data_IF_853634971317
#
_entry.id   IF_853634971317
#
_cell.length_a   1.000
_cell.length_b   1.000
_cell.length_c   1.000
_cell.angle_alpha   90.00
_cell.angle_beta   90.00
_cell.angle_gamma   90.00
#
_symmetry.space_group_name_H-M   'P 1'
#
loop_
_entity.id
_entity.type
_entity.pdbx_description
1 polymer ?
#
# COMPACT_ATOMS: atom_id res chain seq x y z
N UNK A 1 -20.26 0.94 9.24
CA UNK A 1 -20.54 1.33 11.05
C UNK A 1 -19.60 1.25 11.79
N UNK A 2 -19.50 1.95 13.20
CA UNK A 2 -18.52 1.80 13.82
C UNK A 2 -18.89 1.28 14.64
N UNK A 3 -17.51 0.36 15.31
CA UNK A 3 -17.98 -0.75 16.19
C UNK A 3 -18.92 -0.66 17.54
N UNK A 4 -19.10 0.59 18.03
CA UNK A 4 -20.41 0.72 18.90
C UNK A 4 -21.63 0.52 18.44
N UNK A 5 -22.04 0.95 16.98
CA UNK A 5 -23.15 0.60 16.57
C UNK A 5 -23.15 -0.19 16.41
N UNK A 6 -22.07 -1.16 16.15
CA UNK A 6 -22.09 -2.90 16.46
C UNK A 6 -22.68 -3.54 17.42
N UNK A 7 -22.03 -2.79 18.38
CA UNK A 7 -22.35 -3.50 19.66
C UNK A 7 -23.74 -3.57 19.72
N UNK A 8 -24.41 -2.38 19.85
CA UNK A 8 -25.62 -1.99 20.55
C UNK A 8 -26.50 -2.38 19.42
N UNK A 9 -26.37 -2.98 18.44
CA UNK A 9 -27.23 -3.47 17.94
C UNK A 9 -26.99 -4.86 17.69
N UNK A 10 -26.09 -5.58 18.52
CA UNK A 10 -25.61 -6.75 18.51
C UNK A 10 -25.20 -6.92 17.77
N UNK A 11 -23.40 -6.90 17.26
CA UNK A 11 -22.82 -6.86 16.23
C UNK A 11 -22.03 -8.28 15.81
N UNK A 12 -21.26 -7.81 14.58
CA UNK A 12 -20.67 -9.27 13.80
C UNK A 12 -19.81 -9.82 15.01
N UNK A 13 -18.92 -9.33 16.06
CA UNK A 13 -18.08 -9.38 16.65
C UNK A 13 -18.88 -10.23 17.65
N UNK A 14 -19.51 -9.44 18.61
CA UNK A 14 -20.64 -10.45 19.54
C UNK A 14 -21.46 -11.85 19.71
N UNK A 15 -21.27 -12.02 18.24
CA UNK A 15 -21.72 -13.13 17.65
C UNK A 15 -21.45 -14.60 17.91
N UNK A 16 -19.84 -14.28 17.45
CA UNK A 16 -19.50 -14.92 17.32
C UNK A 16 -18.43 -15.70 18.89
N UNK A 17 -18.06 -17.06 18.87
CA UNK A 17 -17.37 -17.49 19.74
C UNK A 17 -16.48 -17.54 19.79
N UNK A 18 -15.70 -17.37 21.23
CA UNK A 18 -14.28 -16.89 21.51
C UNK A 18 -12.85 -17.58 20.14
N UNK A 19 -13.11 -18.81 19.70
CA UNK A 19 -11.87 -19.44 18.81
C UNK A 19 -12.16 -18.66 17.24
N UNK A 20 -13.63 -17.79 17.20
CA UNK A 20 -14.00 -17.25 15.81
C UNK A 20 -13.53 -16.07 15.73
N UNK A 21 -13.27 -15.36 17.26
CA UNK A 21 -13.14 -13.61 17.30
C UNK A 21 -11.33 -13.63 17.13
N UNK A 22 -10.70 -14.45 17.18
CA UNK A 22 -9.54 -14.34 16.94
C UNK A 22 -8.95 -14.54 15.44
N UNK A 23 -10.00 -15.14 14.99
CA UNK A 23 -9.44 -15.57 13.14
C UNK A 23 -10.03 -14.32 12.34
N UNK A 24 -11.09 -13.84 12.92
CA UNK A 24 -11.15 -13.02 12.25
C UNK A 24 -10.53 -10.97 12.57
N UNK A 25 -10.04 -11.12 13.85
CA UNK A 25 -9.47 -10.38 13.98
C UNK A 25 -7.74 -10.40 13.02
N UNK A 26 -7.40 -11.64 13.05
CA UNK A 26 -6.29 -11.84 11.93
C UNK A 26 -6.49 -11.74 10.45
N UNK A 27 -7.80 -11.84 10.28
CA UNK A 27 -8.32 -12.12 8.90
C UNK A 27 -8.31 -10.31 8.99
N UNK A 28 -8.93 -9.58 9.38
CA UNK A 28 -8.93 -8.17 9.81
C UNK A 28 -7.80 -7.32 9.23
N UNK A 29 -6.82 -7.91 10.31
CA UNK A 29 -5.10 -7.35 9.68
C UNK A 29 -4.49 -7.85 8.90
N UNK A 30 -4.53 -8.95 8.24
CA UNK A 30 -4.27 -9.82 7.21
C UNK A 30 -4.86 -8.96 5.41
N UNK A 31 -6.27 -8.51 5.89
CA UNK A 31 -6.82 -7.62 4.59
C UNK A 31 -6.00 -5.85 4.71
N UNK A 32 -5.72 -5.45 6.05
CA UNK A 32 -5.22 -4.30 5.94
C UNK A 32 -3.07 -4.72 5.56
N UNK A 33 -3.12 -5.75 5.83
CA UNK A 33 -1.59 -5.77 5.38
C UNK A 33 -1.82 -6.09 3.59
N UNK A 34 -2.20 -6.45 3.40
CA UNK A 34 -2.53 -7.00 1.82
C UNK A 34 -2.96 -5.34 0.93
N UNK A 35 -3.84 -4.49 1.32
CA UNK A 35 -3.66 -3.50 0.94
C UNK A 35 -2.35 -2.85 0.66
N UNK A 36 -1.84 -2.55 1.92
CA UNK A 36 -0.34 -1.87 2.15
C UNK A 36 0.66 -2.44 1.06
N UNK A 37 0.19 -4.02 0.50
CA UNK A 37 1.52 -4.85 -0.05
C UNK A 37 1.17 -4.42 -1.43
N UNK A 38 -0.11 -3.99 -2.00
CA UNK A 38 -0.50 -3.84 -2.97
C UNK A 38 -0.16 -2.18 -3.60
N UNK A 39 -0.44 -1.57 -2.55
CA UNK A 39 -0.07 -0.06 -2.49
C UNK A 39 1.13 0.10 -2.95
N UNK A 40 2.26 -0.77 -2.02
CA UNK A 40 3.52 -0.22 -2.29
C UNK A 40 3.92 -1.01 -3.36
N UNK A 41 3.59 -1.91 -3.97
CA UNK A 41 3.85 -2.66 -5.38
C UNK A 41 3.53 -1.29 -6.39
N UNK A 42 2.11 -1.05 -6.36
CA UNK A 42 1.47 -0.40 -7.31
C UNK A 42 2.29 2.08 -7.60
N UNK A 43 2.45 1.77 -6.08
CA UNK A 43 3.00 3.32 -5.82
C UNK A 43 4.59 3.61 -5.91
N UNK A 44 4.95 2.68 -4.85
CA UNK A 44 6.28 2.78 -4.39
C UNK A 44 7.38 1.60 -5.33
N UNK A 45 7.36 1.19 -6.30
CA UNK A 45 7.75 -0.12 -7.17
C UNK A 45 8.77 -0.92 -6.35
N UNK A 46 7.88 -1.83 -5.64
CA UNK A 46 7.84 -3.28 -4.91
C UNK A 46 9.75 -2.84 -4.30
N UNK A 47 10.64 -3.14 -4.72
CA UNK A 47 11.91 -3.76 -4.60
C UNK A 47 12.90 -3.00 -5.44
N UNK A 48 12.68 -1.78 -6.01
CA UNK A 48 13.52 -1.03 -7.31
C UNK A 48 14.12 0.09 -5.81
N UNK A 49 14.98 0.28 -6.08
CA UNK A 49 15.82 1.13 -5.49
C UNK A 49 15.54 3.06 -6.93
N UNK A 50 15.08 3.57 -6.42
CA UNK A 50 14.99 4.78 -7.06
C UNK A 50 16.45 5.13 -7.09
N UNK A 51 17.10 5.82 -7.97
CA UNK A 51 18.55 6.02 -8.14
C UNK A 51 19.75 5.22 -8.72
N UNK A 52 19.19 3.98 -8.31
CA UNK A 52 20.64 2.94 -8.39
C UNK A 52 19.93 1.90 -9.62
N UNK A 53 20.61 1.98 -10.74
CA UNK A 53 20.19 0.51 -11.37
C UNK A 53 20.75 -0.57 -11.05
N UNK A 54 19.67 -1.78 -10.93
CA UNK A 54 19.69 -3.09 -10.49
C UNK A 54 21.10 -3.55 -11.55
N UNK A 55 21.87 -2.93 -12.41
CA UNK A 55 22.96 -3.71 -13.25
C UNK A 55 24.31 -2.88 -12.95
N UNK A 56 24.33 -1.71 -12.30
CA UNK A 56 25.11 -0.88 -11.26
C UNK A 56 25.20 -1.20 -9.81
N UNK A 57 24.26 -1.61 -9.24
CA UNK A 57 24.60 -2.07 -7.49
C UNK A 57 25.21 -3.73 -7.92
N UNK A 58 24.67 -4.28 -8.98
CA UNK A 58 25.46 -5.85 -9.27
C UNK A 58 26.58 -5.99 -9.54
N UNK A 59 27.32 -5.36 -10.28
CA UNK A 59 28.68 -4.56 -10.55
C UNK A 59 29.36 -4.41 -9.59
N UNK A 60 28.79 -3.09 -8.86
CA UNK A 60 29.37 -2.76 -7.51
C UNK A 60 30.00 -3.62 -6.66
N UNK A 61 28.75 -4.93 -6.65
CA UNK A 61 29.24 -6.03 -5.20
C UNK A 61 30.31 -6.81 -6.26
N UNK A 62 29.66 -7.56 -7.41
CA UNK A 62 30.85 -8.34 -7.73
C UNK A 62 31.59 -7.96 -7.91
N UNK A 63 32.30 -6.96 -7.76
CA UNK A 63 33.85 -6.04 -7.89
C UNK A 63 34.69 -6.40 -6.77
N UNK A 64 33.68 -7.04 -5.44
CA UNK A 64 34.63 -6.88 -4.16
C UNK A 64 34.28 -8.84 -3.96
N UNK A 65 33.05 -9.22 -4.06
CA UNK A 65 32.39 -10.59 -3.28
C UNK A 65 32.42 -12.06 -4.72
N UNK A 66 32.96 -11.32 -5.77
CA UNK A 66 32.33 -12.67 -6.94
C UNK A 66 31.20 -12.38 -7.21
N UNK A 67 30.92 -13.23 -8.32
CA UNK A 67 29.23 -13.59 -9.57
C UNK A 67 28.84 -13.85 -8.52
N UNK A 68 28.92 -15.07 -8.15
CA UNK A 68 27.93 -15.98 -7.14
C UNK A 68 27.03 -15.37 -5.98
N UNK A 69 27.81 -14.61 -5.39
CA UNK A 69 27.57 -13.68 -3.87
C UNK A 69 27.24 -12.53 -4.31
N UNK A 70 27.63 -11.58 -5.07
CA UNK A 70 27.37 -10.62 -5.42
C UNK A 70 25.93 -10.61 -5.91
N UNK A 71 25.37 -11.24 -6.53
CA UNK A 71 23.66 -11.61 -7.19
C UNK A 71 23.00 -11.62 -6.37
N UNK A 72 23.20 -12.94 -4.83
CA UNK A 72 22.48 -13.43 -3.74
C UNK A 72 22.27 -11.99 -2.92
N UNK A 73 23.44 -11.06 -2.79
CA UNK A 73 23.68 -10.00 -2.09
C UNK A 73 22.46 -8.75 -2.52
N UNK A 74 22.56 -8.71 -3.91
CA UNK A 74 21.74 -7.87 -4.52
C UNK A 74 20.02 -8.20 -4.58
N UNK A 75 20.05 -9.42 -4.31
CA UNK A 75 18.72 -10.13 -3.92
C UNK A 75 17.87 -9.68 -2.80
N UNK A 76 19.00 -10.07 -1.82
CA UNK A 76 18.70 -9.47 -0.30
C UNK A 76 18.73 -7.98 -0.24
N UNK A 77 18.94 -7.01 -0.43
CA UNK A 77 18.88 -5.92 -0.50
C UNK A 77 17.72 -5.87 -0.97
N UNK A 78 17.30 -5.85 -2.20
CA UNK A 78 15.90 -5.30 -2.74
C UNK A 78 14.79 -6.06 -1.70
N UNK A 79 15.03 -7.29 -1.38
CA UNK A 79 13.93 -7.93 -0.60
C UNK A 79 13.73 -7.14 0.55
N UNK A 80 14.98 -6.76 1.38
CA UNK A 80 14.95 -6.31 2.52
C UNK A 80 14.41 -4.73 2.15
N UNK A 81 14.69 -3.90 0.88
CA UNK A 81 13.96 -2.62 0.51
C UNK A 81 12.65 -2.97 0.37
N UNK A 82 12.29 -4.08 0.04
CA UNK A 82 10.27 -3.96 -0.13
C UNK A 82 9.82 -4.31 0.89
N UNK A 83 10.79 -5.26 1.68
CA UNK A 83 9.66 -5.13 3.65
C UNK A 83 9.92 -3.88 3.86
N UNK A 84 10.55 -3.55 3.73
CA UNK A 84 10.71 -1.88 4.75
C UNK A 84 9.86 -0.80 4.39
N UNK A 85 9.33 -0.38 2.88
CA UNK A 85 8.57 0.06 2.51
C UNK A 85 7.08 -0.57 2.81
N UNK A 86 6.87 -2.02 2.29
CA UNK A 86 5.49 -2.48 3.16
C UNK A 86 5.55 -1.71 4.56
N UNK A 87 6.25 -2.64 5.51
CA UNK A 87 6.55 -1.93 7.12
C UNK A 87 6.20 -0.18 7.17
N UNK A 88 6.76 0.55 6.25
CA UNK A 88 6.32 1.92 6.57
C UNK A 88 4.94 2.28 6.16
N UNK A 89 4.56 1.43 4.58
CA UNK A 89 3.47 1.92 4.20
C UNK A 89 2.42 1.12 5.53
N UNK A 90 2.45 -0.09 5.73
CA UNK A 90 1.44 -0.42 7.24
C UNK A 90 1.51 0.47 8.09
N UNK A 91 2.50 0.75 8.33
CA UNK A 91 2.12 1.92 9.57
C UNK A 91 1.83 3.05 9.79
N UNK A 92 2.31 3.78 8.59
CA UNK A 92 1.56 4.91 8.21
C UNK A 92 -0.05 4.97 8.00
N UNK A 93 -0.58 3.90 7.30
CA UNK A 93 -2.06 3.13 7.36
C UNK A 93 -2.35 3.29 8.87
N UNK A 94 -2.04 2.54 10.14
CA UNK A 94 -1.91 2.77 10.76
C UNK A 94 -1.90 4.00 11.95
N UNK A 95 -0.81 4.87 11.29
CA UNK A 95 -1.14 6.05 12.29
C UNK A 95 -2.01 6.98 11.38
N UNK A 96 -2.70 7.30 9.99
CA UNK A 96 -3.69 7.78 9.82
C UNK A 96 -5.32 6.67 10.35
N UNK A 97 -5.20 5.94 10.83
CA UNK A 97 -6.42 4.86 11.18
C UNK A 97 -6.46 5.93 12.94
N UNK A 98 -5.48 5.83 13.51
CA UNK A 98 -5.65 6.65 14.49
C UNK A 98 -5.65 8.26 15.02
N UNK A 99 -5.17 8.79 13.44
CA UNK A 99 -5.48 10.55 13.36
C UNK A 99 -6.83 10.71 13.57
N UNK A 100 -7.90 10.12 12.82
CA UNK A 100 -9.35 10.37 12.71
C UNK A 100 -10.23 10.54 13.71
N UNK A 101 -10.24 11.08 14.77
CA UNK A 101 -11.78 11.09 15.74
C UNK A 101 -12.82 10.66 15.08
N UNK A 102 -13.58 9.74 15.93
CA UNK A 102 -14.62 9.21 15.43
C UNK A 102 -15.60 10.07 14.84
N UNK A 103 -15.93 9.91 13.82
CA UNK A 103 -16.54 10.79 12.28
C UNK A 103 -17.74 9.88 12.28
N UNK A 104 -18.85 10.61 12.04
CA UNK A 104 -20.55 10.04 11.63
C UNK A 104 -20.33 9.02 10.30
N UNK A 105 -21.17 8.65 9.92
CA UNK A 105 -21.12 7.57 8.44
C UNK A 105 -21.22 8.76 7.22
N UNK A 106 -22.42 9.34 7.78
CA UNK A 106 -22.82 11.07 6.23
C UNK A 106 -21.52 11.33 6.36
N UNK A 107 -20.55 12.12 7.10
CA UNK A 107 -19.34 13.06 6.20
C UNK A 107 -18.36 11.81 5.30
N UNK A 108 -18.14 10.86 6.05
CA UNK A 108 -17.26 9.83 5.29
C UNK A 108 -18.26 9.66 3.81
N UNK A 109 -19.15 9.20 3.89
CA UNK A 109 -19.87 8.85 2.55
C UNK A 109 -19.93 10.14 1.52
N UNK A 110 -20.16 11.34 2.41
CA UNK A 110 -20.27 12.70 0.99
C UNK A 110 -18.58 13.20 0.91
N UNK A 111 -17.76 12.53 1.72
CA UNK A 111 -16.27 12.86 1.17
C UNK A 111 -15.88 11.71 0.45
N UNK A 112 -16.23 10.60 0.16
CA UNK A 112 -16.27 9.69 -1.29
C UNK A 112 -16.42 10.18 -2.35
N UNK A 113 -18.06 10.81 -1.92
CA UNK A 113 -18.50 10.83 -3.19
C UNK A 113 -18.11 12.30 -3.74
N UNK A 114 -18.13 13.34 -3.33
CA UNK A 114 -17.68 14.52 -3.39
C UNK A 114 -16.16 14.76 -3.27
N UNK A 115 -15.21 14.36 -2.94
CA UNK A 115 -13.94 14.30 -2.84
C UNK A 115 -13.66 13.42 -4.15
N UNK A 116 -13.34 11.92 -3.54
CA UNK A 116 -12.48 11.10 -4.30
C UNK A 116 -13.23 10.62 -5.24
N UNK A 117 -14.51 10.61 -6.13
CA UNK A 117 -14.81 10.56 -7.64
C UNK A 117 -14.40 11.34 -7.99
N UNK A 118 -14.58 12.72 -8.12
CA UNK A 118 -13.98 13.79 -9.04
C UNK A 118 -12.69 13.73 -8.91
N UNK A 119 -11.90 13.73 -8.20
CA UNK A 119 -10.19 13.65 -8.21
C UNK A 119 -9.86 12.76 -8.74
N UNK A 120 -10.33 11.31 -8.53
CA UNK A 120 -9.99 9.95 -9.66
C UNK A 120 -10.36 10.42 -11.00
N UNK A 121 -11.24 10.69 -11.13
CA UNK A 121 -11.84 11.23 -12.89
C UNK A 121 -10.83 12.25 -13.51
N UNK A 122 -10.49 13.45 -12.74
CA UNK A 122 -9.59 14.31 -13.12
C UNK A 122 -7.92 13.96 -13.29
N UNK A 123 -7.75 13.00 -12.58
CA UNK A 123 -5.93 12.36 -12.41
C UNK A 123 -6.15 11.65 -13.73
N UNK A 124 -7.38 10.69 -13.81
CA UNK A 124 -7.97 9.61 -15.50
C UNK A 124 -7.50 11.04 -16.76
N UNK A 125 -8.05 11.55 -16.43
CA UNK A 125 -8.34 12.55 -17.95
C UNK A 125 -6.34 13.69 -18.33
N UNK A 126 -6.14 14.16 -16.72
CA UNK A 126 -5.03 14.66 -16.59
C UNK A 126 -3.87 13.82 -17.54
N UNK A 127 -4.05 12.48 -17.20
CA UNK A 127 -2.86 11.32 -17.21
C UNK A 127 -2.71 11.24 -18.69
N UNK A 128 -4.06 10.92 -19.43
CA UNK A 128 -4.96 10.93 -20.56
C UNK A 128 -4.08 11.88 -21.66
N UNK A 129 -4.34 13.25 -21.07
CA UNK A 129 -3.78 14.23 -22.08
C UNK A 129 -2.07 14.24 -21.91
N UNK A 130 -1.63 14.14 -20.87
CA UNK A 130 -0.25 13.97 -21.09
C UNK A 130 0.22 12.79 -22.23
N UNK A 131 -0.23 11.79 -21.75
CA UNK A 131 0.04 10.68 -22.67
C UNK A 131 -0.10 11.17 -24.46
N UNK A 132 -0.90 11.76 -24.43
CA UNK A 132 -1.40 12.58 -25.97
C UNK A 132 -0.47 13.24 -26.60
N UNK A 133 -0.28 14.30 -25.61
CA UNK A 133 0.72 15.02 -25.97
C UNK A 133 2.23 14.36 -26.00
N UNK A 134 2.84 13.64 -25.35
CA UNK A 134 4.09 12.84 -25.28
C UNK A 134 3.78 11.88 -26.90
N UNK A 135 2.84 11.40 -27.26
CA UNK A 135 2.51 10.90 -28.20
C UNK A 135 2.54 11.81 -29.04
N UNK A 136 2.75 13.03 -29.52
CA UNK A 136 2.11 14.12 -30.55
C UNK A 136 3.89 14.50 -30.72
N UNK A 137 4.48 14.59 -30.09
CA UNK A 137 6.38 14.82 -29.91
C UNK A 137 6.80 14.01 -30.29
N UNK A 138 6.09 12.99 -30.07
CA UNK A 138 7.26 11.50 -30.49
C UNK A 138 6.94 11.07 -32.25
N UNK A 139 5.66 11.85 -32.94
CA UNK A 139 5.61 11.69 -34.08
C UNK A 139 6.40 13.15 -35.18
#
# INVERSE_FOLDING_TARGET
MSRVEEELAGGRVSRIPAPGSGSLALADTLRALLIAVVATVVFLGAGDLPWVSQTSLTVFIESYFGSSVGRFLSLMIHLLSFVLKVTLVFSAQRAFSQSFGRVRFEPILSLCWKGLVPLALLNCVATAIVVAWRLKEGA
#
